data_IF_429301494950
#
_entry.id   IF_429301494950
#
_cell.length_a   1.000
_cell.length_b   1.000
_cell.length_c   1.000
_cell.angle_alpha   90.00
_cell.angle_beta   90.00
_cell.angle_gamma   90.00
#
_symmetry.space_group_name_H-M   'P 1'
#
loop_
_entity.id
_entity.type
_entity.pdbx_description
1 polymer ?
#
# COMPACT_ATOMS: atom_id res chain seq x y z
N UNK A 1 11.80 -17.21 -8.01
CA UNK A 1 11.02 -16.45 -7.30
C UNK A 1 10.28 -17.46 -6.07
N UNK A 2 9.90 -16.75 -4.75
CA UNK A 2 8.86 -18.00 -4.09
C UNK A 2 7.81 -18.26 -4.90
N UNK A 3 7.34 -19.36 -5.12
CA UNK A 3 5.88 -19.45 -6.63
C UNK A 3 4.97 -18.85 -5.38
N UNK A 4 4.38 -18.13 -4.47
CA UNK A 4 3.43 -17.20 -3.74
C UNK A 4 3.61 -15.85 -4.59
N UNK A 5 4.72 -15.24 -4.65
CA UNK A 5 4.58 -14.06 -5.18
C UNK A 5 4.46 -13.87 -6.33
N UNK A 6 5.11 -14.95 -7.17
CA UNK A 6 5.03 -15.06 -8.88
C UNK A 6 3.02 -15.59 -8.74
N UNK A 7 2.64 -16.06 -8.14
CA UNK A 7 1.27 -16.36 -8.87
C UNK A 7 0.20 -14.64 -8.14
N UNK A 8 0.91 -14.20 -6.71
CA UNK A 8 0.06 -12.90 -6.45
C UNK A 8 0.11 -11.86 -7.89
N UNK A 9 1.38 -11.51 -8.33
CA UNK A 9 2.12 -10.63 -9.28
C UNK A 9 1.53 -10.95 -10.89
N UNK A 10 1.36 -12.33 -10.98
CA UNK A 10 0.31 -13.22 -12.24
C UNK A 10 -1.19 -12.68 -12.41
N UNK A 11 -1.71 -13.11 -10.96
CA UNK A 11 -3.31 -13.13 -11.40
C UNK A 11 -3.75 -12.22 -10.40
N UNK A 12 -2.98 -10.91 -10.00
CA UNK A 12 -3.81 -9.76 -9.24
C UNK A 12 -3.44 -8.77 -9.83
N UNK A 13 -2.35 -8.37 -10.72
CA UNK A 13 -1.43 -7.42 -11.05
C UNK A 13 -1.07 -7.43 -12.26
N UNK A 14 -1.70 -6.13 -13.16
CA UNK A 14 -1.24 -5.49 -14.36
C UNK A 14 -0.09 -4.49 -14.48
N UNK A 15 0.70 -4.29 -14.88
CA UNK A 15 1.91 -3.37 -14.76
C UNK A 15 1.77 -2.28 -15.73
N UNK A 16 0.72 -2.58 -16.84
CA UNK A 16 0.72 -1.64 -17.88
C UNK A 16 1.02 0.29 -17.13
N UNK A 17 0.56 0.35 -15.94
CA UNK A 17 0.40 1.58 -15.56
C UNK A 17 1.55 1.80 -15.47
N UNK A 18 3.01 1.34 -15.53
CA UNK A 18 4.45 1.92 -15.68
C UNK A 18 4.60 2.40 -17.18
N UNK A 19 3.64 2.14 -17.80
CA UNK A 19 3.94 2.94 -19.33
C UNK A 19 3.52 4.29 -19.30
N UNK A 20 2.63 4.79 -18.62
CA UNK A 20 2.31 6.15 -18.46
C UNK A 20 3.07 6.80 -17.36
N UNK A 21 4.09 6.69 -16.59
CA UNK A 21 5.07 6.57 -15.80
C UNK A 21 6.12 6.82 -16.03
N UNK A 22 6.99 6.08 -16.92
CA UNK A 22 8.25 5.81 -16.74
C UNK A 22 8.78 6.55 -17.87
N UNK A 23 9.71 7.36 -17.98
CA UNK A 23 10.45 7.58 -19.36
C UNK A 23 11.62 6.89 -19.94
N UNK A 24 11.66 5.78 -19.37
CA UNK A 24 12.57 4.84 -19.23
C UNK A 24 11.24 3.42 -19.96
N UNK A 25 12.49 3.14 -20.93
CA UNK A 25 12.01 1.81 -21.65
C UNK A 25 11.86 0.18 -21.35
N UNK A 26 11.31 0.14 -19.75
CA UNK A 26 11.44 -0.87 -19.76
C UNK A 26 10.19 -1.92 -19.64
N UNK A 27 9.71 -3.13 -19.86
CA UNK A 27 8.57 -3.87 -20.38
C UNK A 27 7.80 -4.06 -19.20
N UNK A 28 6.50 -3.83 -19.42
CA UNK A 28 6.19 -4.22 -18.04
C UNK A 28 6.32 -5.67 -17.71
N UNK A 29 6.57 -7.08 -17.90
CA UNK A 29 7.47 -7.78 -17.74
C UNK A 29 8.90 -7.91 -17.22
N UNK A 30 9.10 -6.96 -17.48
CA UNK A 30 10.52 -6.98 -16.71
C UNK A 30 10.17 -6.08 -14.93
N UNK A 31 9.32 -5.44 -15.42
CA UNK A 31 8.98 -4.32 -13.86
C UNK A 31 8.56 -5.38 -12.50
N UNK A 32 7.77 -6.44 -13.37
CA UNK A 32 7.11 -7.58 -12.75
C UNK A 32 8.23 -8.36 -12.11
N UNK A 33 9.04 -8.90 -12.73
CA UNK A 33 10.34 -9.84 -12.49
C UNK A 33 10.78 -9.11 -11.40
N UNK A 34 11.17 -7.69 -11.84
CA UNK A 34 12.43 -7.04 -10.35
C UNK A 34 11.80 -7.01 -9.39
N UNK A 35 10.35 -6.48 -9.27
CA UNK A 35 9.34 -6.43 -7.94
C UNK A 35 9.30 -8.26 -7.38
N UNK A 36 8.72 -8.76 -8.16
CA UNK A 36 8.93 -10.34 -7.85
C UNK A 36 10.51 -11.02 -6.95
N UNK A 37 11.83 -10.29 -7.70
CA UNK A 37 12.87 -10.64 -7.35
C UNK A 37 13.14 -9.96 -5.74
N UNK A 38 12.74 -7.96 -5.90
CA UNK A 38 12.61 -7.35 -4.59
C UNK A 38 11.85 -7.87 -3.50
N UNK A 39 10.29 -8.54 -3.95
CA UNK A 39 9.76 -9.20 -2.81
C UNK A 39 10.83 -10.20 -1.53
N UNK A 40 11.26 -11.10 -2.46
CA UNK A 40 11.72 -12.45 -2.49
C UNK A 40 13.01 -11.51 -1.29
N UNK A 41 14.01 -10.81 -1.55
CA UNK A 41 14.95 -10.24 -1.18
C UNK A 41 14.27 -9.29 0.58
N UNK A 42 13.03 -8.51 0.20
CA UNK A 42 12.59 -8.48 1.32
C UNK A 42 12.01 -9.35 2.46
N UNK A 43 11.26 -10.64 1.92
CA UNK A 43 10.88 -11.63 2.72
C UNK A 43 12.38 -12.28 3.63
N UNK A 44 13.42 -12.37 3.14
CA UNK A 44 14.81 -12.58 4.05
C UNK A 44 15.06 -12.19 5.66
N UNK A 45 13.89 -10.90 5.48
CA UNK A 45 14.45 -9.71 6.97
C UNK A 45 13.16 -10.11 8.26
N UNK A 46 12.99 -10.80 8.89
CA UNK A 46 12.06 -10.63 9.95
C UNK A 46 11.38 -9.55 10.07
N UNK A 47 11.49 -8.07 10.21
CA UNK A 47 10.85 -7.20 10.74
C UNK A 47 10.30 -6.60 9.14
N UNK A 48 10.66 -7.31 7.73
CA UNK A 48 10.09 -6.76 6.64
C UNK A 48 9.30 -7.69 6.54
N UNK A 49 9.36 -8.84 6.62
CA UNK A 49 8.26 -10.36 6.09
C UNK A 49 6.99 -9.78 7.25
N UNK A 50 7.29 -9.51 8.40
CA UNK A 50 6.22 -9.01 9.64
C UNK A 50 5.47 -7.83 8.79
N UNK A 51 5.99 -6.95 8.14
CA UNK A 51 5.57 -5.83 7.03
C UNK A 51 4.42 -6.21 6.10
N UNK A 52 5.68 -7.31 5.34
CA UNK A 52 5.08 -8.38 4.07
C UNK A 52 3.43 -8.67 4.45
N UNK A 53 3.13 -8.91 5.50
CA UNK A 53 1.45 -10.10 5.73
C UNK A 53 0.94 -8.99 5.16
N UNK A 54 0.21 -7.87 5.18
CA UNK A 54 -0.54 -6.09 4.91
C UNK A 54 -0.79 -6.60 3.38
N UNK A 55 0.29 -5.91 2.67
CA UNK A 55 0.38 -5.73 1.30
C UNK A 55 -0.09 -7.29 0.47
N UNK A 56 0.44 -8.28 0.96
CA UNK A 56 0.10 -9.60 0.17
C UNK A 56 -0.86 -9.85 0.65
N UNK A 57 -1.57 -9.88 1.87
CA UNK A 57 -2.86 -10.54 2.14
C UNK A 57 -4.20 -9.14 1.31
N UNK A 58 -3.87 -7.68 1.28
CA UNK A 58 -4.79 -7.09 0.41
C UNK A 58 -4.77 -7.59 -0.68
N UNK A 59 -3.61 -7.45 -1.49
CA UNK A 59 -3.50 -7.98 -2.81
C UNK A 59 -4.27 -9.49 -3.22
N UNK A 60 -3.41 -10.35 -2.25
CA UNK A 60 -3.71 -11.72 -2.86
C UNK A 60 -5.23 -12.18 -2.29
N UNK A 61 -6.27 -11.42 -1.92
CA UNK A 61 -7.45 -11.26 -1.23
C UNK A 61 -8.70 -10.49 -2.71
N UNK A 62 -7.84 -9.59 -3.49
CA UNK A 62 -8.55 -8.70 -4.53
C UNK A 62 -9.33 -7.26 -3.19
N UNK A 63 -9.16 -7.49 -2.05
CA UNK A 63 -9.91 -6.48 -1.03
C UNK A 63 -9.23 -4.80 -1.11
N UNK A 64 -7.99 -4.77 -1.54
CA UNK A 64 -7.91 -3.44 -2.88
C UNK A 64 -8.23 -3.21 -3.66
N UNK A 65 -8.69 -4.23 -5.01
CA UNK A 65 -9.62 -3.80 -6.26
C UNK A 65 -11.40 -3.54 -5.85
N UNK A 66 -11.62 -4.05 -4.89
CA UNK A 66 -13.11 -4.31 -3.97
C UNK A 66 -13.31 -2.44 -3.68
N UNK A 67 -12.48 -2.09 -2.91
CA UNK A 67 -12.52 -0.71 -2.38
C UNK A 67 -12.29 0.36 -3.89
N UNK A 68 -11.60 0.33 -4.29
CA UNK A 68 -10.93 0.70 -5.61
C UNK A 68 -12.16 1.15 -6.44
N UNK A 69 -12.79 0.41 -6.70
CA UNK A 69 -13.91 0.08 -7.75
C UNK A 69 -15.15 1.61 -6.99
N UNK A 70 -15.18 0.78 -5.68
CA UNK A 70 -16.41 1.79 -5.00
C UNK A 70 -15.93 3.17 -4.85
N UNK A 71 -14.39 3.45 -4.52
CA UNK A 71 -13.75 4.91 -4.56
C UNK A 71 -14.24 5.45 -6.25
N UNK A 72 -14.02 4.82 -6.93
CA UNK A 72 -14.21 5.42 -8.64
C UNK A 72 -15.15 5.19 -8.75
N UNK A 73 -16.49 4.81 -8.53
CA UNK A 73 -18.04 4.90 -8.47
C UNK A 73 -18.48 6.18 -7.72
N UNK A 74 -17.93 6.01 -6.44
CA UNK A 74 -18.91 7.23 -5.83
C UNK A 74 -18.15 8.89 -6.04
N UNK A 75 -16.85 8.81 -6.71
CA UNK A 75 -16.62 10.25 -6.97
C UNK A 75 -15.99 11.23 -6.09
N UNK A 76 -16.08 10.48 -4.77
CA UNK A 76 -15.53 11.55 -3.65
C UNK A 76 -14.01 11.52 -3.70
N UNK A 77 -13.76 12.19 -2.07
CA UNK A 77 -12.82 12.56 -1.76
C UNK A 77 -11.25 11.60 -2.45
N UNK A 78 -11.02 10.59 -2.36
CA UNK A 78 -10.63 9.89 -2.88
C UNK A 78 -10.29 9.52 -4.42
N UNK A 79 -11.07 9.87 -4.70
CA UNK A 79 -11.17 9.78 -6.57
C UNK A 79 -11.11 11.04 -6.71
N UNK A 80 -10.80 12.44 -5.89
CA UNK A 80 -10.39 13.69 -6.42
C UNK A 80 -9.14 13.90 -6.03
N UNK A 81 -8.46 13.21 -5.45
CA UNK A 81 -7.20 13.53 -4.52
C UNK A 81 -6.42 12.49 -5.35
N UNK A 82 -6.64 11.19 -6.42
CA UNK A 82 -6.27 10.59 -6.97
C UNK A 82 -5.92 11.22 -8.51
N UNK A 83 -7.36 11.82 -9.21
CA UNK A 83 -7.57 11.96 -10.47
C UNK A 83 -7.26 13.93 -10.67
N UNK A 84 -7.18 13.94 -9.77
CA UNK A 84 -7.27 16.14 -10.00
C UNK A 84 -5.92 16.36 -9.27
N UNK A 85 -5.49 15.65 -7.46
CA UNK A 85 -4.45 16.08 -7.37
C UNK A 85 -2.96 15.78 -7.26
N UNK A 86 -3.16 14.45 -7.37
CA UNK A 86 -2.16 13.28 -8.22
C UNK A 86 -2.42 13.53 -9.56
N UNK A 87 -3.44 14.22 -10.14
CA UNK A 87 -3.03 14.27 -11.36
C UNK A 87 -3.07 12.74 -12.08
N UNK A 88 -3.17 11.58 -11.88
CA UNK A 88 -3.24 9.96 -12.26
C UNK A 88 -4.42 10.18 -13.76
N UNK A 89 -3.53 9.94 -15.01
CA UNK A 89 -4.19 10.13 -16.01
C UNK A 89 -4.00 8.58 -16.63
N UNK A 90 -4.68 7.71 -16.10
CA UNK A 90 -4.87 6.71 -16.45
C UNK A 90 -6.49 5.74 -15.61
N UNK A 91 -6.43 4.31 -16.33
CA UNK A 91 -7.51 3.77 -16.01
C UNK A 91 -7.87 3.80 -14.53
N UNK A 92 -8.81 2.95 -13.92
CA UNK A 92 -9.29 2.85 -12.53
C UNK A 92 -8.62 1.71 -12.12
N UNK A 93 -8.29 0.57 -13.35
CA UNK A 93 -7.60 -0.49 -13.07
C UNK A 93 -6.17 -0.22 -13.04
N UNK A 94 -5.56 0.24 -13.86
CA UNK A 94 -4.39 0.50 -13.56
C UNK A 94 -4.02 1.91 -12.14
N UNK A 95 -4.95 2.60 -12.18
CA UNK A 95 -4.78 3.31 -10.40
C UNK A 95 -4.58 2.14 -9.16
N UNK A 96 -5.29 1.12 -9.39
CA UNK A 96 -5.62 0.31 -8.44
C UNK A 96 -4.14 -0.64 -8.52
N UNK A 97 -3.52 -1.05 -9.42
CA UNK A 97 -2.60 -2.24 -9.59
C UNK A 97 -1.33 -1.04 -9.39
N UNK A 98 -1.59 0.25 -9.45
CA UNK A 98 -0.43 1.42 -9.17
C UNK A 98 -0.11 1.02 -7.59
N UNK A 99 -1.73 1.30 -6.95
CA UNK A 99 -1.79 1.27 -5.20
C UNK A 99 -1.06 0.00 -4.73
N UNK A 100 -1.44 -0.77 -5.54
CA UNK A 100 -0.87 -2.71 -5.14
C UNK A 100 0.55 -3.01 -5.13
N UNK A 101 0.99 -1.93 -6.11
CA UNK A 101 2.36 -1.76 -6.61
C UNK A 101 3.11 -0.96 -5.20
N UNK A 102 2.53 0.23 -4.73
CA UNK A 102 2.87 0.80 -4.15
C UNK A 102 2.99 0.27 -2.29
N UNK A 103 1.78 -0.71 -2.10
CA UNK A 103 1.95 -1.44 -1.05
C UNK A 103 3.04 -2.21 -0.52
N UNK A 104 3.40 -2.94 -1.86
CA UNK A 104 4.08 -4.18 -2.33
C UNK A 104 5.55 -3.66 -1.89
N UNK A 105 5.63 -2.49 -1.90
CA UNK A 105 6.99 -1.54 -2.15
C UNK A 105 7.45 -1.12 -0.47
N UNK A 106 6.38 -0.65 0.07
CA UNK A 106 6.10 -0.32 1.26
C UNK A 106 7.03 -1.40 2.49
N UNK A 107 7.63 -2.51 2.37
CA UNK A 107 8.40 -3.05 3.86
C UNK A 107 9.67 -2.99 3.24
N UNK A 108 10.02 -2.19 2.08
CA UNK A 108 11.12 -1.49 1.95
C UNK A 108 12.08 -1.16 3.44
N UNK A 109 10.54 -0.34 3.90
CA UNK A 109 11.13 0.81 5.65
C UNK A 109 12.15 -0.06 6.47
N UNK A 110 11.36 -1.51 6.71
CA UNK A 110 11.53 -2.23 7.66
C UNK A 110 12.91 -2.95 6.76
N UNK A 111 13.20 -3.59 5.79
CA UNK A 111 14.23 -4.05 5.28
C UNK A 111 15.15 -2.97 5.63
N UNK A 112 15.51 -1.82 5.43
CA UNK A 112 16.91 -0.94 5.62
C UNK A 112 16.85 -0.17 6.75
N UNK A 113 15.87 -0.40 8.03
CA UNK A 113 15.97 -0.17 9.22
C UNK A 113 17.10 -0.42 9.63
N UNK A 114 17.91 0.58 10.15
CA UNK A 114 19.23 0.05 11.19
C UNK A 114 18.15 -0.62 12.41
N UNK A 115 18.97 -2.01 12.16
CA UNK A 115 17.98 -2.38 13.84
C UNK A 115 17.63 -4.18 13.18
N UNK A 116 19.05 -4.93 12.91
CA UNK A 116 18.98 -6.36 12.81
C UNK A 116 18.72 -7.31 13.78
N UNK A 117 17.49 -8.18 13.49
CA UNK A 117 16.71 -9.38 13.72
C UNK A 117 16.56 -9.21 15.43
N UNK A 118 17.27 -8.46 16.44
CA UNK A 118 16.63 -8.94 17.76
C UNK A 118 16.77 -7.35 18.61
N UNK A 119 16.16 -6.59 18.06
CA UNK A 119 15.57 -5.19 18.95
C UNK A 119 14.17 -5.75 19.58
N UNK A 120 14.20 -6.40 21.07
CA UNK A 120 13.04 -6.72 21.60
C UNK A 120 12.14 -5.14 22.51
N UNK A 121 12.17 -4.26 21.13
CA UNK A 121 11.55 -3.19 21.70
C UNK A 121 10.58 -3.55 20.30
N UNK A 122 9.59 -3.79 20.70
CA UNK A 122 7.91 -3.56 20.02
C UNK A 122 7.31 -2.31 19.72
N UNK A 123 8.48 -1.64 18.50
CA UNK A 123 8.16 -0.26 18.05
C UNK A 123 8.22 -1.17 16.65
N UNK A 124 7.04 -1.89 16.02
CA UNK A 124 6.69 -1.77 15.02
C UNK A 124 6.83 0.01 14.35
N UNK A 125 8.10 0.82 13.76
CA UNK A 125 8.43 2.00 13.58
C UNK A 125 7.28 1.76 12.33
N UNK A 126 5.46 2.55 12.64
CA UNK A 126 4.47 2.94 12.23
C UNK A 126 4.64 3.98 11.47
N UNK A 127 5.63 5.18 11.52
CA UNK A 127 6.22 5.95 11.13
C UNK A 127 7.77 6.54 10.84
N UNK A 128 8.20 7.15 10.13
CA UNK A 128 10.07 7.04 10.36
C UNK A 128 10.22 9.14 9.51
N UNK A 129 11.24 9.27 9.87
CA UNK A 129 11.25 10.50 9.82
C UNK A 129 11.64 10.27 8.22
N UNK A 130 11.27 11.62 7.52
CA UNK A 130 11.82 12.39 5.90
C UNK A 130 13.05 12.03 5.35
N UNK A 131 14.02 12.42 6.74
CA UNK A 131 15.47 12.13 5.85
C UNK A 131 15.86 10.38 5.92
N UNK A 132 15.14 9.58 6.51
CA UNK A 132 15.42 7.99 6.76
C UNK A 132 14.24 7.92 5.60
N UNK A 133 13.29 8.35 5.44
CA UNK A 133 12.85 7.63 3.82
C UNK A 133 13.15 8.27 2.88
N UNK A 134 13.85 9.29 2.53
CA UNK A 134 14.65 9.84 1.13
C UNK A 134 16.18 8.51 1.00
N UNK A 135 16.82 7.93 1.85
CA UNK A 135 17.53 7.11 1.69
C UNK A 135 17.07 6.12 1.72
N UNK A 136 16.05 5.54 1.89
CA UNK A 136 15.28 4.17 1.58
C UNK A 136 15.12 4.33 0.22
N UNK A 137 13.93 5.43 0.22
CA UNK A 137 13.66 5.82 -1.58
C UNK A 137 14.80 5.78 -2.71
N UNK A 138 15.95 5.90 -2.14
CA UNK A 138 17.21 5.93 -3.07
C UNK A 138 17.81 4.77 -3.17
N UNK A 139 17.82 3.66 -1.91
CA UNK A 139 18.37 2.94 -2.40
C UNK A 139 17.62 1.52 -2.84
N UNK A 140 16.47 1.99 -2.30
CA UNK A 140 15.04 0.91 -2.84
C UNK A 140 15.07 0.99 -4.54
N UNK A 141 15.29 2.69 -5.33
CA UNK A 141 15.12 3.01 -6.25
C UNK A 141 16.52 2.38 -7.29
N UNK A 142 17.98 2.12 -6.79
CA UNK A 142 18.68 1.59 -7.12
C UNK A 142 18.64 0.06 -7.50
N UNK A 143 17.84 -0.88 -6.39
CA UNK A 143 17.40 -2.15 -6.77
C UNK A 143 16.00 -2.52 -7.63
N UNK A 144 15.19 -1.30 -7.80
CA UNK A 144 13.96 -1.54 -8.25
C UNK A 144 14.10 -0.37 -9.65
N UNK A 145 15.28 -0.37 -10.46
CA UNK A 145 15.70 0.38 -11.57
C UNK A 145 14.43 0.45 -12.97
N UNK A 146 14.08 -0.50 -12.97
CA UNK A 146 12.76 -0.76 -13.71
C UNK A 146 11.46 0.15 -13.37
N UNK A 147 11.22 -0.24 -12.02
CA UNK A 147 10.50 0.57 -11.48
C UNK A 147 10.12 2.15 -11.16
N UNK A 148 9.04 2.90 -12.12
CA UNK A 148 9.40 4.39 -12.29
C UNK A 148 9.70 4.70 -10.61
N UNK A 149 10.37 6.09 -10.57
CA UNK A 149 10.96 6.40 -9.22
C UNK A 149 9.69 7.02 -7.96
N UNK A 150 8.91 7.75 -9.22
CA UNK A 150 7.27 8.02 -7.97
C UNK A 150 6.98 7.13 -7.56
N UNK A 151 6.91 5.85 -7.79
CA UNK A 151 6.11 3.98 -7.15
C UNK A 151 6.82 3.85 -5.54
N UNK A 152 8.34 4.27 -6.41
CA UNK A 152 9.01 3.57 -5.42
C UNK A 152 9.04 4.16 -4.13
N UNK A 153 9.37 5.97 -4.47
CA UNK A 153 9.33 6.54 -3.35
C UNK A 153 7.88 6.93 -2.93
N UNK A 154 6.71 7.10 -3.91
CA UNK A 154 5.34 6.79 -3.17
C UNK A 154 5.04 5.81 -2.11
N UNK A 155 6.08 4.30 -2.17
CA UNK A 155 5.70 3.24 -1.27
C UNK A 155 6.55 3.47 -0.37
N UNK A 156 8.00 4.44 -0.35
CA UNK A 156 8.40 4.24 0.78
C UNK A 156 7.70 5.48 1.82
N UNK A 157 7.42 6.80 0.95
CA UNK A 157 6.97 7.39 1.66
C UNK A 157 5.08 7.47 2.28
N UNK A 158 4.57 5.85 1.87
CA UNK A 158 3.48 5.50 2.80
C UNK A 158 3.97 4.98 4.57
N UNK A 159 4.60 5.17 4.47
CA UNK A 159 5.56 5.04 6.18
C UNK A 159 5.84 6.80 6.62
N UNK A 160 5.70 7.48 6.19
CA UNK A 160 5.23 8.98 6.63
C UNK A 160 3.97 9.20 6.98
N UNK A 161 4.13 10.08 8.45
CA UNK A 161 2.94 10.64 8.75
C UNK A 161 2.32 11.48 7.47
N UNK A 162 0.89 11.95 7.63
CA UNK A 162 0.07 12.64 6.39
C UNK A 162 0.18 14.05 7.39
N UNK A 163 0.18 14.22 8.65
CA UNK A 163 -0.13 15.04 9.52
C UNK A 163 1.47 16.39 8.98
N UNK A 164 2.54 15.46 9.40
CA UNK A 164 4.05 16.13 8.75
C UNK A 164 3.83 16.46 7.70
N UNK A 165 3.24 15.90 6.51
CA UNK A 165 3.76 15.76 4.96
C UNK A 165 2.39 15.71 4.42
N UNK A 166 1.36 16.82 5.03
CA UNK A 166 -0.53 16.86 3.84
C UNK A 166 0.25 16.65 1.88
N UNK A 167 1.07 17.04 1.63
CA UNK A 167 1.71 16.64 -0.06
C UNK A 167 1.80 15.46 -0.90
N UNK A 168 1.93 14.39 0.38
CA UNK A 168 2.10 12.94 0.25
C UNK A 168 1.08 12.82 -0.57
N UNK A 169 1.41 11.45 -1.73
CA UNK A 169 0.78 11.28 -2.90
C UNK A 169 -0.60 10.25 -2.04
N UNK A 170 -1.34 10.60 -2.80
CA UNK A 170 -2.89 9.65 -2.46
C UNK A 170 -2.69 8.28 -2.73
N UNK A 171 -1.64 7.60 -3.53
CA UNK A 171 -2.06 6.25 -3.60
C UNK A 171 -0.41 5.87 -2.22
N UNK A 172 0.10 6.66 -1.71
CA UNK A 172 1.21 6.49 -0.74
C UNK A 172 -0.17 6.74 0.29
N UNK A 173 -0.59 7.30 0.26
CA UNK A 173 -1.39 7.03 1.66
C UNK A 173 -2.44 6.10 1.92
N UNK A 174 -3.29 5.58 0.27
CA UNK A 174 -4.31 4.60 0.64
C UNK A 174 -3.25 3.21 0.61
N UNK A 175 -2.13 3.11 0.10
CA UNK A 175 -1.20 2.12 0.44
C UNK A 175 -0.77 1.75 2.21
N UNK A 176 -1.14 2.84 2.70
CA UNK A 176 -0.59 2.99 4.28
C UNK A 176 -1.98 2.08 4.62
N UNK A 177 -2.95 2.67 4.20
CA UNK A 177 -4.09 2.40 5.26
C UNK A 177 -4.21 1.02 5.07
N UNK A 178 -4.19 0.88 3.58
CA UNK A 178 -4.86 -0.57 3.20
C UNK A 178 -3.84 -1.58 3.61
N UNK A 179 -2.55 -1.82 3.66
CA UNK A 179 -1.46 -2.19 4.33
C UNK A 179 -2.13 -2.99 5.59
N UNK A 180 -2.02 -1.75 6.54
CA UNK A 180 -2.62 -1.94 7.91
C UNK A 180 -3.95 -2.66 8.06
N UNK A 181 -4.58 -2.31 7.15
CA UNK A 181 -5.72 -2.92 7.33
C UNK A 181 -6.14 -4.80 7.33
N UNK A 182 -5.36 -4.52 5.83
CA UNK A 182 -5.20 -6.26 5.49
C UNK A 182 -3.99 -6.85 6.16
N UNK A 183 -3.14 -6.42 7.41
CA UNK A 183 -2.13 -7.10 8.15
C UNK A 183 -2.90 -8.60 9.03
N UNK A 184 -3.62 -8.14 9.72
CA UNK A 184 -4.66 -9.23 9.94
C UNK A 184 -5.72 -9.47 9.89
N UNK A 185 -5.96 -9.67 8.39
CA UNK A 185 -7.48 -10.05 7.80
C UNK A 185 -7.75 -11.27 8.02
N UNK A 186 -8.44 -11.55 8.20
CA UNK A 186 -9.16 -13.22 7.97
C UNK A 186 -9.98 -13.60 6.83
N UNK A 187 -9.48 -13.84 5.64
CA UNK A 187 -10.77 -14.27 4.69
C UNK A 187 -11.79 -15.14 4.89
N UNK A 188 -12.97 -14.29 4.37
CA UNK A 188 -13.82 -15.64 4.75
C UNK A 188 -14.47 -15.55 6.37
N UNK A 189 -13.97 -14.61 6.90
CA UNK A 189 -14.99 -14.55 8.49
C UNK A 189 -16.50 -14.33 8.27
N UNK A 190 -17.41 -15.08 8.87
CA UNK A 190 -18.76 -14.99 8.93
C UNK A 190 -19.02 -13.81 9.64
N UNK A 191 -20.04 -12.69 9.56
CA UNK A 191 -20.61 -11.90 10.31
C UNK A 191 -21.72 -12.17 11.22
N UNK A 192 -21.17 -12.63 12.70
CA UNK A 192 -22.67 -12.83 13.63
C UNK A 192 -23.48 -11.36 13.55
N UNK A 193 -24.93 -12.16 13.36
CA UNK A 193 -26.41 -11.00 12.79
C UNK A 193 -26.71 -10.16 14.68
N UNK A 194 -26.19 -8.68 14.05
CA UNK A 194 -26.49 -8.11 15.08
C UNK A 194 -24.57 -7.10 15.25
N UNK A 195 -23.82 -7.77 15.12
CA UNK A 195 -22.24 -7.46 15.03
C UNK A 195 -21.92 -6.60 13.79
N UNK A 196 -21.18 -5.51 14.73
CA UNK A 196 -19.97 -4.79 13.50
C UNK A 196 -19.61 -5.17 12.54
N UNK A 197 -19.32 -5.29 11.01
CA UNK A 197 -18.50 -6.00 10.11
C UNK A 197 -17.01 -5.19 10.16
N UNK A 198 -16.26 -6.46 9.72
CA UNK A 198 -14.54 -6.42 10.11
C UNK A 198 -14.14 -4.80 9.89
N UNK A 199 -14.37 -4.61 8.45
CA UNK A 199 -14.00 -3.48 7.95
C UNK A 199 -14.36 -2.15 8.76
N UNK A 200 -15.72 -2.31 8.69
CA UNK A 200 -16.23 -1.28 9.48
C UNK A 200 -15.61 -0.70 10.49
N UNK A 201 -15.89 -1.60 11.58
CA UNK A 201 -14.96 -1.51 12.98
C UNK A 201 -13.17 -1.32 12.78
N UNK A 202 -13.05 -1.82 12.04
CA UNK A 202 -11.51 -1.19 11.71
C UNK A 202 -11.30 -0.12 11.09
N UNK A 203 -12.36 0.65 10.80
CA UNK A 203 -11.92 1.90 10.01
C UNK A 203 -12.89 3.18 11.36
N UNK A 204 -13.54 2.43 11.66
CA UNK A 204 -14.28 3.11 13.15
C UNK A 204 -13.46 3.54 14.15
N UNK A 205 -12.20 2.44 14.32
CA UNK A 205 -11.22 2.56 15.12
C UNK A 205 -10.03 3.36 14.79
N UNK A 206 -9.67 3.07 13.63
CA UNK A 206 -8.47 3.53 12.89
C UNK A 206 -9.18 5.12 12.48
N UNK A 207 -9.89 5.84 12.48
CA UNK A 207 -10.07 7.19 12.38
C UNK A 207 -10.57 8.21 13.59
N UNK A 208 -10.22 6.99 14.45
CA UNK A 208 -10.27 7.82 15.89
C UNK A 208 -9.01 7.99 16.23
N UNK A 209 -8.19 7.37 15.83
CA UNK A 209 -6.51 6.78 16.23
C UNK A 209 -5.95 7.55 14.82
N UNK A 210 -6.32 8.48 13.85
CA UNK A 210 -5.61 8.57 12.93
C UNK A 210 -4.24 9.55 12.92
N UNK A 211 -4.13 10.55 13.62
CA UNK A 211 -2.42 11.00 14.22
C UNK A 211 -1.55 10.36 14.51
N UNK A 212 -1.77 8.75 15.30
CA UNK A 212 -1.01 7.59 15.66
C UNK A 212 -0.53 7.16 14.39
N UNK A 213 -1.37 6.59 13.64
CA UNK A 213 -1.02 5.99 12.44
C UNK A 213 -0.80 7.03 11.61
N UNK A 214 -0.61 7.99 11.80
CA UNK A 214 0.02 9.16 10.24
C UNK A 214 -1.20 9.20 9.29
N UNK A 215 -1.99 8.58 9.35
CA UNK A 215 -3.15 8.08 8.51
C UNK A 215 -4.30 10.04 7.92
N UNK A 216 -4.52 9.57 6.81
CA UNK A 216 -5.30 10.94 6.34
C UNK A 216 -6.76 10.54 7.19
N UNK A 217 -7.38 11.56 7.61
CA UNK A 217 -8.55 11.31 8.03
C UNK A 217 -9.86 11.04 7.01
N UNK A 218 -9.55 12.12 5.94
CA UNK A 218 -10.75 12.56 5.26
C UNK A 218 -10.86 10.98 4.68
N UNK A 219 -9.56 10.39 3.76
CA UNK A 219 -9.75 9.06 3.69
C UNK A 219 -10.05 7.97 4.41
N UNK A 220 -9.61 7.65 5.36
CA UNK A 220 -10.55 7.10 6.56
C UNK A 220 -12.15 7.47 6.40
N UNK A 221 -12.51 8.20 6.69
CA UNK A 221 -14.01 8.88 6.76
C UNK A 221 -14.62 8.56 5.38
N UNK A 222 -14.22 8.52 4.54
CA UNK A 222 -14.96 7.83 2.79
C UNK A 222 -14.59 6.34 3.33
N UNK A 223 -13.76 5.98 3.55
CA UNK A 223 -13.31 4.34 3.13
C UNK A 223 -14.71 3.54 4.62
N UNK A 224 -14.71 3.99 5.47
CA UNK A 224 -15.37 4.44 6.84
C UNK A 224 -17.09 3.99 6.22
N UNK A 225 -17.38 5.06 5.44
CA UNK A 225 -18.99 4.97 4.81
C UNK A 225 -18.85 4.32 3.57
N UNK A 226 -17.99 3.92 2.95
CA UNK A 226 -17.67 2.96 1.93
C UNK A 226 -18.27 1.43 2.33
N UNK A 227 -18.03 1.01 3.69
CA UNK A 227 -17.81 -0.43 4.23
C UNK A 227 -18.75 -0.20 4.90
N UNK A 228 -19.33 0.74 5.27
CA UNK A 228 -20.33 0.80 6.17
C UNK A 228 -22.31 0.50 5.04
N UNK A 229 -21.81 0.93 3.72
CA UNK A 229 -22.58 0.92 2.74
C UNK A 229 -23.39 -0.42 2.15
N UNK A 230 -21.66 -1.29 2.31
CA UNK A 230 -22.01 -2.15 1.83
C UNK A 230 -22.20 -3.44 3.09
N UNK A 231 -21.81 -3.28 3.75
CA UNK A 231 -21.80 -4.30 5.12
C UNK A 231 -20.26 -4.76 5.35
N UNK A 232 -19.25 -4.77 5.00
CA UNK A 232 -18.05 -5.13 4.91
C UNK A 232 -17.23 -5.02 6.39
#
# INVERSE_FOLDING_TARGET
>A
LSPLYEAILEKKMDFSFTVHMAHRSSSPSAVKNQLGGFLNTLSGRMNSRKELAGPLMGVGTGMIDRYMERIFKRQKYISFELRKVQRLKMSSNEVTDLVKATMLIRPSVQFFAPGGQNSGSGRNLLLISPTFAGKVASEAGKTLSFMPYAVVKAGVNSALSFQDNPYMESTARLAAVFSHRCRNMKPGMKVDRGAESSDKSWFNVARKNYKFYGFDLDMLMELHGIAAENGW
#
